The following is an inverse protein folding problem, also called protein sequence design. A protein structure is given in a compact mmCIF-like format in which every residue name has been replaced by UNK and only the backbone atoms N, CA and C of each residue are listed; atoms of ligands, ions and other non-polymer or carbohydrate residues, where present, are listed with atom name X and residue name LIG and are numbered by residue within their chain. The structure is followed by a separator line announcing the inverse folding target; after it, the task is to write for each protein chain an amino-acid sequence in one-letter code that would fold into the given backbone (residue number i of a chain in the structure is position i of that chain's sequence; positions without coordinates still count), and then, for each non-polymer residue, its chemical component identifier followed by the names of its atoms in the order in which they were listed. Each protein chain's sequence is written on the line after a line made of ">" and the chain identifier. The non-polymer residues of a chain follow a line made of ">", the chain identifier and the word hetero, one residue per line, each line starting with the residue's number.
data_IF_102151255443
#
_entry.id   IF_102151255443
#
_cell.length_a   1.000
_cell.length_b   1.000
_cell.length_c   1.000
_cell.angle_alpha   90.00
_cell.angle_beta   90.00
_cell.angle_gamma   90.00
#
_symmetry.space_group_name_H-M   'P 1'
#
loop_
_entity.id
_entity.type
_entity.pdbx_description
1 polymer ?
#
# COMPACT_ATOMS: atom_id res chain seq x y z
N UNK A 1 -2.73 2.26 4.09
CA UNK A 1 -1.28 2.59 3.80
C UNK A 1 -0.20 2.57 5.27
N UNK A 2 -0.98 2.35 6.47
CA UNK A 2 0.00 2.00 7.91
C UNK A 2 1.14 1.17 7.28
N UNK A 3 1.03 -0.14 6.42
CA UNK A 3 1.87 -0.84 6.54
C UNK A 3 3.17 0.34 5.65
N UNK A 4 2.83 1.29 5.12
CA UNK A 4 4.24 2.15 4.60
C UNK A 4 4.96 3.20 5.81
N UNK A 5 3.82 3.12 6.69
CA UNK A 5 4.86 4.36 7.95
C UNK A 5 5.04 3.21 9.33
N UNK A 6 6.16 3.53 9.92
CA UNK A 6 6.55 2.52 11.24
C UNK A 6 5.91 2.78 12.44
N UNK A 7 5.36 4.34 12.24
CA UNK A 7 4.68 5.05 13.51
C UNK A 7 3.29 4.99 13.55
N UNK A 8 2.69 4.70 11.92
CA UNK A 8 1.17 4.83 11.90
C UNK A 8 0.57 3.53 12.22
N UNK A 9 1.16 2.13 12.69
CA UNK A 9 1.05 0.52 13.08
C UNK A 9 -0.72 0.51 13.34
N UNK A 10 -0.89 -0.22 12.94
CA UNK A 10 -3.09 0.22 13.16
C UNK A 10 -3.25 -1.33 13.03
N UNK A 11 -3.67 -1.80 14.31
CA UNK A 11 -4.03 -3.55 14.34
C UNK A 11 -5.24 -3.82 13.33
N UNK A 12 -6.22 -2.83 12.91
CA UNK A 12 -6.85 -3.14 11.58
C UNK A 12 -5.88 -3.39 10.25
N UNK A 13 -4.65 -2.79 10.02
CA UNK A 13 -4.57 -2.34 8.67
C UNK A 13 -3.53 -3.89 8.91
N UNK A 14 -2.88 -4.66 10.02
CA UNK A 14 -2.17 -5.29 9.92
C UNK A 14 -3.29 -6.75 9.58
N UNK A 15 -4.12 -6.76 10.58
CA UNK A 15 -4.95 -7.87 10.43
C UNK A 15 -5.66 -7.89 8.58
N UNK A 16 -5.90 -7.01 7.90
CA UNK A 16 -6.17 -6.89 6.49
C UNK A 16 -4.94 -7.75 5.79
N UNK A 17 -3.72 -7.30 6.30
CA UNK A 17 -2.48 -7.86 5.44
C UNK A 17 -2.68 -9.42 6.24
N UNK A 18 -2.89 -9.74 7.06
CA UNK A 18 -2.98 -11.05 7.55
C UNK A 18 -3.64 -11.76 6.41
N UNK A 19 -5.09 -11.25 6.84
CA UNK A 19 -5.93 -11.89 5.66
C UNK A 19 -5.55 -12.20 4.34
N UNK A 20 -4.92 -11.14 3.68
CA UNK A 20 -4.01 -11.38 2.67
C UNK A 20 -3.50 -12.84 2.05
N UNK A 21 -2.78 -13.69 2.93
CA UNK A 21 -2.13 -14.78 2.66
C UNK A 21 -3.51 -15.96 2.09
N UNK A 22 -4.33 -15.68 2.71
CA UNK A 22 -5.17 -16.09 1.88
C UNK A 22 -6.63 -15.79 1.48
N UNK A 23 -6.73 -14.70 1.19
CA UNK A 23 -8.10 -13.86 0.59
C UNK A 23 -7.09 -12.73 -0.85
N UNK A 24 -8.29 -12.78 -1.93
CA UNK A 24 -7.73 -11.58 -2.75
C UNK A 24 -8.45 -9.92 -1.95
N UNK A 25 -7.74 -9.48 -1.91
CA UNK A 25 -8.14 -8.12 -1.85
C UNK A 25 -8.68 -7.01 -3.32
N UNK A 26 -10.00 -7.02 -3.96
CA UNK A 26 -10.30 -6.12 -4.45
C UNK A 26 -10.15 -3.97 -4.59
N UNK A 27 -9.84 -4.05 -5.00
CA UNK A 27 -9.45 -2.33 -4.86
C UNK A 27 -10.08 -1.28 -6.15
N UNK A 28 -10.75 -0.51 -6.18
CA UNK A 28 -11.63 0.68 -6.85
C UNK A 28 -9.89 0.77 -7.90
N UNK A 29 -10.10 1.05 -9.43
CA UNK A 29 -9.10 1.50 -10.04
C UNK A 29 -8.33 2.77 -9.55
N UNK A 30 -8.64 3.69 -8.87
CA UNK A 30 -8.56 4.61 -8.41
C UNK A 30 -6.73 4.57 -7.47
N UNK A 31 -7.36 3.29 -6.88
CA UNK A 31 -6.27 3.08 -6.00
C UNK A 31 -4.91 2.82 -5.75
N UNK A 32 -4.00 2.39 -7.01
CA UNK A 32 -2.81 2.96 -7.44
C UNK A 32 -2.87 4.34 -7.22
N UNK A 33 -3.44 5.03 -7.91
CA UNK A 33 -2.78 6.72 -7.74
C UNK A 33 -3.23 7.37 -6.35
N UNK A 34 -3.95 6.40 -5.72
CA UNK A 34 -3.86 7.19 -4.08
C UNK A 34 -2.44 6.72 -3.42
N UNK A 35 -2.26 5.40 -3.91
CA UNK A 35 -1.08 4.80 -3.57
C UNK A 35 0.45 5.60 -3.69
N UNK A 36 0.37 5.70 -4.92
CA UNK A 36 1.49 6.61 -5.46
C UNK A 36 1.43 7.83 -5.36
N UNK A 37 0.63 8.48 -4.97
CA UNK A 37 0.40 10.06 -4.35
C UNK A 37 0.64 10.01 -2.77
N UNK A 38 0.55 9.33 -1.68
CA UNK A 38 1.07 9.01 -0.28
C UNK A 38 2.58 8.47 -0.65
N UNK A 39 2.83 7.78 -1.38
CA UNK A 39 4.28 7.47 -1.50
C UNK A 39 5.13 8.77 -1.60
N UNK A 40 4.45 9.67 -3.21
CA UNK A 40 4.74 10.90 -3.22
C UNK A 40 4.93 12.33 -2.19
N UNK A 41 4.36 12.27 -1.41
CA UNK A 41 4.17 13.27 -0.55
C UNK A 41 4.73 12.50 0.69
N UNK A 42 4.91 11.61 0.79
CA UNK A 42 6.07 11.01 2.30
C UNK A 42 7.39 10.96 2.10
N UNK A 43 7.79 10.63 0.47
CA UNK A 43 9.28 11.38 0.18
C UNK A 43 9.43 12.83 -0.01
N UNK A 44 7.98 13.30 -0.63
CA UNK A 44 8.88 15.31 -0.36
C UNK A 44 8.93 15.68 1.08
N UNK A 45 8.09 15.15 1.91
CA UNK A 45 7.85 14.86 3.16
C UNK A 45 9.16 14.50 4.01
N UNK A 46 9.96 14.08 3.38
CA UNK A 46 11.39 13.18 3.86
C UNK A 46 11.11 12.11 5.07
N UNK A 47 9.95 11.79 4.98
CA UNK A 47 9.43 10.52 5.40
C UNK A 47 9.54 9.23 5.42
N UNK A 48 10.05 8.84 4.37
CA UNK A 48 10.31 7.95 3.36
C UNK A 48 11.47 8.26 2.46
N UNK A 49 12.50 7.26 2.50
CA UNK A 49 13.75 7.60 1.15
C UNK A 49 12.85 6.93 0.06
N UNK A 50 13.42 7.35 -1.27
CA UNK A 50 13.28 6.77 -2.70
C UNK A 50 13.72 5.21 -2.57
N UNK A 51 14.64 4.47 -1.77
CA UNK A 51 15.04 3.00 -1.42
C UNK A 51 13.67 2.19 -0.67
N UNK A 52 12.99 3.42 0.81
CA UNK A 52 11.54 2.41 0.88
C UNK A 52 10.34 2.69 0.03
N UNK A 53 10.32 3.62 -0.95
CA UNK A 53 9.46 3.73 -1.59
C UNK A 53 9.55 2.03 -2.47
N UNK A 54 10.92 2.41 -3.27
CA UNK A 54 11.13 1.35 -4.15
C UNK A 54 10.72 -0.40 -3.87
N UNK A 55 10.94 -0.17 -2.35
CA UNK A 55 10.44 -1.98 -1.72
C UNK A 55 9.46 -1.59 -1.62
N UNK A 56 8.78 -0.55 -0.91
CA UNK A 56 7.48 -0.68 -0.68
C UNK A 56 6.65 -1.32 -1.80
N UNK A 57 6.95 -0.92 -2.89
CA UNK A 57 6.09 -1.13 -4.06
C UNK A 57 6.47 -2.61 -4.38
N UNK A 58 7.71 -2.84 -4.22
CA UNK A 58 7.76 -4.21 -4.46
C UNK A 58 7.28 -5.48 -3.78
N UNK A 59 6.74 -4.93 -2.15
CA UNK A 59 6.24 -5.61 -1.31
C UNK A 59 4.61 -5.55 -2.05
N UNK A 60 4.18 -4.89 -2.18
CA UNK A 60 2.78 -4.59 -2.58
C UNK A 60 2.77 -5.39 -3.85
N UNK A 61 3.24 -5.19 -4.54
CA UNK A 61 3.34 -5.93 -6.09
C UNK A 61 3.35 -7.82 -6.06
N UNK A 62 3.65 -7.89 -4.40
CA UNK A 62 3.33 -9.61 -4.07
C UNK A 62 2.05 -9.59 -3.48
N UNK A 63 1.19 -8.68 -3.17
CA UNK A 63 -0.12 -8.95 -2.67
C UNK A 63 -0.90 -9.37 -3.67
N UNK A 64 -1.83 -10.17 -3.24
CA UNK A 64 -3.04 -10.46 -4.02
C UNK A 64 -3.91 -9.35 -4.35
N UNK A 65 -3.89 -8.67 -4.66
CA UNK A 65 -4.62 -7.51 -5.16
C UNK A 65 -5.06 -7.48 -6.69
N UNK A 66 -6.46 -7.29 -6.88
CA UNK A 66 -7.32 -7.64 -7.74
C UNK A 66 -7.60 -5.74 -8.32
N UNK A 67 -7.20 -4.93 -8.98
CA UNK A 67 -8.03 -3.40 -9.32
C UNK A 67 -9.15 -3.93 -10.39
N UNK A 68 -10.21 -3.67 -9.13
CA UNK A 68 -11.69 -3.67 -10.33
C UNK A 68 -11.60 -2.06 -11.25
N UNK A 69 -11.87 -2.68 -12.02
CA UNK A 69 -11.70 -1.10 -13.17
C UNK A 69 -13.33 -1.34 -13.28
N UNK A 70 -14.31 0.18 -13.14
CA UNK A 70 -15.47 0.82 -13.53
C UNK A 70 -15.86 0.05 -14.74
N UNK A 71 -16.84 -0.55 -15.01
CA UNK A 71 -17.86 -0.66 -16.12
C UNK A 71 -19.01 0.14 -16.59
#
# INVERSE_FOLDING_TARGET
>A
MAWCFEDEGNAYAEAVLETLESCEAVVPSIWPLEVGNILLVAERKKRLSEADVVRFLALLSNLPIMVEQES
#
